data_IF_227952117421
#
_entry.id   IF_227952117421
#
_cell.length_a   1.000
_cell.length_b   1.000
_cell.length_c   1.000
_cell.angle_alpha   90.00
_cell.angle_beta   90.00
_cell.angle_gamma   90.00
#
_symmetry.space_group_name_H-M   'P 1'
#
loop_
_entity.id
_entity.type
_entity.pdbx_description
1 polymer ?
#
# COMPACT_ATOMS: atom_id res chain seq x y z
N UNK A 1 51.64 -12.09 -10.92
CA UNK A 1 50.14 -11.22 -11.55
C UNK A 1 49.09 -11.85 -10.88
N UNK A 2 48.20 -11.54 -9.79
CA UNK A 2 47.45 -11.66 -9.71
C UNK A 2 46.04 -11.27 -9.70
N UNK A 3 44.89 -12.36 -10.30
CA UNK A 3 43.63 -11.88 -11.30
C UNK A 3 42.84 -11.87 -10.02
N UNK A 4 42.65 -10.41 -9.16
CA UNK A 4 41.64 -10.91 -8.35
C UNK A 4 40.14 -10.72 -8.94
N UNK A 5 39.31 -12.18 -9.20
CA UNK A 5 38.21 -12.12 -9.60
C UNK A 5 37.46 -11.13 -8.24
N UNK A 6 36.78 -10.07 -8.81
CA UNK A 6 35.71 -9.47 -7.92
C UNK A 6 34.41 -10.30 -8.04
N UNK A 7 34.42 -10.87 -6.91
CA UNK A 7 33.33 -12.00 -6.26
C UNK A 7 32.01 -10.51 -6.55
N UNK A 8 31.13 -10.28 -7.25
CA UNK A 8 29.87 -9.79 -7.05
C UNK A 8 29.13 -10.27 -5.97
N UNK A 9 29.16 -9.75 -4.89
CA UNK A 9 28.39 -10.03 -3.74
C UNK A 9 27.18 -9.72 -4.44
N UNK A 10 26.37 -10.26 -4.66
CA UNK A 10 24.84 -10.49 -4.35
C UNK A 10 24.00 -9.90 -3.00
N UNK A 11 23.81 -8.52 -3.79
CA UNK A 11 23.32 -7.92 -2.35
C UNK A 11 21.86 -8.86 -2.16
N UNK A 12 21.59 -9.73 -1.04
CA UNK A 12 20.71 -10.15 -0.92
C UNK A 12 19.47 -8.80 -0.49
N UNK A 13 18.81 -8.86 -1.49
CA UNK A 13 17.50 -7.83 -1.88
C UNK A 13 16.92 -7.82 -0.94
N UNK A 14 16.90 -6.69 0.26
CA UNK A 14 16.03 -6.94 1.53
C UNK A 14 14.55 -6.97 1.00
N UNK A 15 14.22 -8.39 1.91
CA UNK A 15 12.28 -8.94 1.64
C UNK A 15 11.45 -7.50 0.98
N UNK A 16 11.05 -7.31 0.40
CA UNK A 16 9.97 -6.23 0.05
C UNK A 16 9.03 -6.62 1.05
N UNK A 17 8.33 -4.92 1.40
CA UNK A 17 7.16 -4.75 2.13
C UNK A 17 6.23 -4.00 1.37
N UNK A 18 4.99 -4.67 1.35
CA UNK A 18 3.97 -4.71 0.74
C UNK A 18 2.53 -3.93 1.58
N UNK A 19 1.90 -2.72 2.11
CA UNK A 19 1.06 -2.58 2.64
C UNK A 19 -0.47 -2.67 1.77
N UNK A 20 -1.34 -3.28 2.55
CA UNK A 20 -2.87 -3.86 1.76
C UNK A 20 -3.82 -2.86 2.70
N UNK A 21 -4.05 -2.13 2.54
CA UNK A 21 -5.13 -1.36 2.92
C UNK A 21 -6.39 -1.37 2.33
N UNK A 22 -7.27 -1.78 3.02
CA UNK A 22 -8.84 -1.93 3.40
C UNK A 22 -9.42 -1.34 3.93
N UNK A 23 -11.27 -1.60 3.84
CA UNK A 23 -12.07 -0.50 4.66
C UNK A 23 -12.47 -1.41 6.22
N UNK A 24 -12.32 -2.41 5.71
CA UNK A 24 -12.94 -3.67 6.90
C UNK A 24 -12.41 -5.19 6.34
N UNK A 25 -12.50 -6.00 7.41
CA UNK A 25 -12.63 -7.68 6.89
C UNK A 25 -13.40 -8.61 7.22
N UNK A 26 -13.82 -9.18 6.21
CA UNK A 26 -14.94 -10.21 5.91
C UNK A 26 -16.18 -9.84 5.04
N UNK A 27 -16.10 -8.66 3.59
CA UNK A 27 -17.14 -9.06 2.91
C UNK A 27 -16.62 -10.37 2.10
N UNK A 28 -17.41 -11.28 1.45
CA UNK A 28 -17.38 -12.07 0.13
C UNK A 28 -15.97 -12.00 -0.92
N UNK A 29 -16.55 -11.00 -1.18
CA UNK A 29 -15.41 -10.25 -2.40
C UNK A 29 -14.30 -9.56 -1.74
N UNK A 30 -13.82 -8.85 -0.25
CA UNK A 30 -12.62 -9.29 -0.06
C UNK A 30 -11.61 -9.92 0.24
N UNK A 31 -12.47 -11.08 0.25
CA UNK A 31 -11.71 -12.37 0.86
C UNK A 31 -10.71 -13.23 0.26
N UNK A 32 -11.73 -13.31 -1.05
CA UNK A 32 -11.48 -13.88 -2.49
C UNK A 32 -9.99 -12.96 -2.68
N UNK A 33 -10.37 -11.41 -2.60
CA UNK A 33 -8.71 -10.61 -3.31
C UNK A 33 -7.82 -10.77 -2.06
N UNK A 34 -8.51 -10.81 -1.20
CA UNK A 34 -6.74 -10.69 -0.39
C UNK A 34 -6.29 -12.11 -0.17
N UNK A 35 -6.62 -13.42 -0.44
CA UNK A 35 -6.42 -14.81 -0.34
C UNK A 35 -5.77 -14.20 -1.79
N UNK A 36 -5.68 -14.08 -2.49
CA UNK A 36 -5.36 -14.25 -4.05
C UNK A 36 -3.96 -13.22 -3.63
N UNK A 37 -3.95 -11.98 -3.35
CA UNK A 37 -2.79 -11.44 -2.60
C UNK A 37 -1.65 -11.72 -1.61
N UNK A 38 -2.05 -12.77 -0.85
CA UNK A 38 -1.69 -13.57 0.23
C UNK A 38 -0.83 -14.57 -0.83
N UNK A 39 -1.16 -15.21 -1.39
CA UNK A 39 -0.88 -16.47 -2.28
C UNK A 39 0.81 -15.78 -3.01
N UNK A 40 -0.03 -14.66 -3.98
CA UNK A 40 0.90 -13.65 -4.51
C UNK A 40 2.01 -13.13 -3.93
N UNK A 41 2.12 -12.29 -2.66
CA UNK A 41 2.88 -12.06 -2.01
C UNK A 41 3.74 -13.55 -1.37
N UNK A 42 3.33 -14.60 -1.24
CA UNK A 42 4.21 -16.06 -1.04
C UNK A 42 5.10 -16.15 -2.08
N UNK A 43 4.51 -16.69 -3.42
CA UNK A 43 5.47 -16.47 -4.43
C UNK A 43 5.73 -15.46 -4.86
N UNK A 44 6.00 -14.15 -4.24
CA UNK A 44 7.24 -13.45 -5.27
C UNK A 44 8.13 -13.12 -3.68
N UNK A 45 7.84 -13.87 -2.78
CA UNK A 45 8.52 -13.99 -1.51
C UNK A 45 8.44 -12.33 -0.88
N UNK A 46 7.29 -11.48 -0.55
CA UNK A 46 7.20 -10.41 -0.20
C UNK A 46 6.75 -10.12 1.22
N UNK A 47 6.88 -9.13 2.33
CA UNK A 47 6.07 -9.30 3.10
C UNK A 47 5.00 -8.26 2.88
N UNK A 48 4.23 -9.04 3.62
CA UNK A 48 2.61 -8.60 3.25
C UNK A 48 2.10 -7.64 4.79
N UNK A 49 1.48 -6.76 4.98
CA UNK A 49 1.32 -5.83 6.15
C UNK A 49 -0.61 -5.67 5.79
N UNK A 50 -1.09 -5.81 6.52
CA UNK A 50 -2.83 -5.26 6.42
C UNK A 50 -2.89 -4.41 7.24
N UNK A 51 -3.87 -2.72 6.64
CA UNK A 51 -4.01 -1.90 7.42
C UNK A 51 -5.39 -1.98 7.31
N UNK A 52 -6.21 -2.39 8.14
CA UNK A 52 -8.01 -2.40 7.77
C UNK A 52 -8.56 -0.86 8.77
N UNK A 53 -8.57 0.40 8.38
CA UNK A 53 -8.71 1.54 8.83
C UNK A 53 -10.25 2.62 8.25
N UNK A 54 -10.99 1.91 7.30
CA UNK A 54 -12.49 2.29 7.20
C UNK A 54 -11.88 2.79 5.85
N UNK A 55 -12.60 4.12 5.96
CA UNK A 55 -12.87 4.76 4.25
C UNK A 55 -11.13 5.77 4.53
N UNK A 56 -10.85 5.97 3.17
CA UNK A 56 -10.15 6.91 3.60
C UNK A 56 -10.13 8.57 3.35
N UNK A 57 -11.30 8.78 4.28
CA UNK A 57 -11.42 10.13 4.88
C UNK A 57 -10.49 10.68 5.62
N UNK A 58 -10.08 11.82 5.79
CA UNK A 58 -9.28 12.41 7.09
C UNK A 58 -10.53 12.59 8.37
N UNK A 59 -9.50 12.22 9.62
CA UNK A 59 -10.46 12.60 10.36
C UNK A 59 -10.80 13.51 11.27
N UNK A 60 -11.54 13.90 11.61
CA UNK A 60 -12.09 14.79 12.07
C UNK A 60 -11.55 15.70 12.48
N UNK A 61 -11.19 16.94 12.65
CA UNK A 61 -10.09 17.96 13.96
C UNK A 61 -9.20 17.54 13.38
N UNK A 62 -7.95 16.92 12.32
CA UNK A 62 -6.67 16.52 12.01
C UNK A 62 -6.30 17.97 11.24
N UNK A 63 -4.78 18.25 11.33
CA UNK A 63 -4.18 19.48 10.84
C UNK A 63 -4.50 19.31 9.30
N UNK A 64 -4.93 19.88 8.92
CA UNK A 64 -5.28 20.97 7.31
C UNK A 64 -3.68 20.26 6.80
N UNK A 65 -2.80 20.95 7.46
CA UNK A 65 -1.60 20.38 6.44
C UNK A 65 -0.58 19.43 6.84
N UNK A 66 -1.12 18.27 7.80
CA UNK A 66 -1.06 16.80 8.27
C UNK A 66 -2.29 15.87 8.38
N UNK A 67 -3.21 15.74 7.63
CA UNK A 67 -4.77 14.97 7.57
C UNK A 67 -4.24 13.57 8.34
N UNK A 68 -4.64 13.06 9.22
CA UNK A 68 -4.46 11.48 9.99
C UNK A 68 -5.83 10.71 9.15
N UNK A 69 -5.08 9.57 8.95
CA UNK A 69 -6.14 8.47 8.48
C UNK A 69 -6.33 7.28 9.11
N UNK A 70 -6.32 7.49 10.70
CA UNK A 70 -6.01 6.70 11.39
C UNK A 70 -5.13 5.28 11.29
N UNK A 71 -5.38 4.53 11.19
CA UNK A 71 -4.95 3.39 11.57
C UNK A 71 -3.45 3.42 10.01
N UNK A 72 -4.07 3.72 9.35
CA UNK A 72 -3.59 3.98 7.83
C UNK A 72 -1.91 5.13 8.11
N UNK A 73 -2.08 5.70 9.14
CA UNK A 73 -0.86 6.28 9.88
C UNK A 73 0.09 5.01 9.97
N UNK A 74 0.22 4.74 10.47
CA UNK A 74 0.97 3.68 11.19
C UNK A 74 1.94 2.72 9.64
N UNK A 75 1.60 3.11 8.80
CA UNK A 75 2.41 2.98 7.24
C UNK A 75 3.18 4.12 7.40
N UNK A 76 4.54 4.44 7.97
CA UNK A 76 5.41 5.61 7.64
C UNK A 76 6.02 5.28 6.52
N UNK A 77 6.16 6.61 5.73
CA UNK A 77 7.20 6.93 4.50
C UNK A 77 8.28 6.03 5.00
N UNK A 78 9.05 5.23 3.62
CA UNK A 78 9.87 4.18 3.67
C UNK A 78 9.51 3.15 4.14
N UNK A 79 8.86 2.56 5.08
CA UNK A 79 8.48 1.33 5.65
C UNK A 79 7.98 0.22 4.63
N UNK A 80 7.49 0.80 3.53
CA UNK A 80 6.72 0.10 2.71
C UNK A 80 7.36 0.06 1.12
N UNK A 81 7.22 -0.11 0.50
CA UNK A 81 8.24 -0.45 -1.00
C UNK A 81 6.82 -0.36 -2.22
N UNK A 82 5.59 -0.69 -1.32
CA UNK A 82 4.39 -0.48 -2.12
C UNK A 82 3.48 -1.07 -1.81
N UNK A 83 2.43 -0.14 -2.09
CA UNK A 83 0.60 0.08 -1.29
C UNK A 83 -0.46 -0.38 -1.83
N UNK A 84 -0.88 -1.42 -1.96
CA UNK A 84 -2.36 -1.80 -2.78
C UNK A 84 -3.57 -1.45 -1.79
N UNK A 85 -4.29 -0.64 -2.49
CA UNK A 85 -5.67 -0.59 -2.13
C UNK A 85 -6.76 -1.39 -2.37
N UNK A 86 -7.74 -1.73 -1.49
CA UNK A 86 -8.96 -2.48 -2.25
C UNK A 86 -10.00 -1.11 -2.35
N UNK A 87 -11.02 -1.53 -3.15
CA UNK A 87 -11.74 -0.55 -3.99
C UNK A 87 -12.60 -0.32 -2.68
N UNK A 88 -13.31 -0.74 -1.74
CA UNK A 88 -13.67 -0.20 -0.21
C UNK A 88 -13.58 0.59 0.51
N UNK A 89 -12.05 1.41 0.62
CA UNK A 89 -11.35 2.15 0.82
C UNK A 89 -11.76 3.57 0.16
N UNK A 90 -12.13 3.53 -1.19
CA UNK A 90 -12.08 4.88 -1.74
C UNK A 90 -13.89 4.88 -1.97
N UNK A 91 -14.31 3.98 -1.54
CA UNK A 91 -15.67 3.80 -2.31
C UNK A 91 -16.68 5.25 -1.10
N UNK A 92 -16.99 6.22 -1.51
CA UNK A 92 -17.71 7.45 -1.63
C UNK A 92 -16.65 8.23 -0.86
N UNK A 93 -15.81 8.26 -1.03
CA UNK A 93 -14.45 8.64 -0.69
C UNK A 93 -14.31 10.16 -1.78
N UNK A 94 -13.99 11.25 -1.80
CA UNK A 94 -14.29 12.09 -2.26
C UNK A 94 -13.03 12.68 -3.33
N UNK A 95 -12.75 12.93 -4.67
CA UNK A 95 -11.50 12.61 -5.73
C UNK A 95 -10.08 13.71 -4.72
N UNK A 96 -10.60 14.71 -3.70
CA UNK A 96 -9.95 16.07 -3.29
C UNK A 96 -8.95 14.84 -2.39
N UNK A 97 -9.52 14.03 -1.21
CA UNK A 97 -9.40 13.33 -0.57
C UNK A 97 -8.62 11.89 -0.67
N UNK A 98 -8.62 11.68 -1.94
CA UNK A 98 -7.39 10.41 -2.26
C UNK A 98 -6.34 11.06 -2.95
N UNK A 99 -6.27 12.17 -3.75
CA UNK A 99 -5.43 12.85 -4.34
C UNK A 99 -4.55 13.81 -2.88
N UNK A 100 -5.26 13.71 -1.29
CA UNK A 100 -4.37 14.31 -0.54
C UNK A 100 -3.70 13.22 -0.15
N UNK A 101 -4.67 12.07 0.08
CA UNK A 101 -3.95 10.84 0.44
C UNK A 101 -2.86 10.57 -0.37
N UNK A 102 -2.59 10.23 -1.46
CA UNK A 102 -2.13 9.99 -2.72
C UNK A 102 -0.38 10.89 -2.07
N UNK A 103 -0.49 11.86 -1.89
CA UNK A 103 0.25 12.95 -1.67
C UNK A 103 1.39 12.57 -0.46
N UNK A 104 0.51 11.66 1.02
CA UNK A 104 1.09 11.51 1.38
C UNK A 104 2.24 9.93 1.53
N UNK A 105 1.74 9.69 0.70
CA UNK A 105 2.55 8.03 -0.12
C UNK A 105 3.68 8.47 -1.51
N UNK A 106 3.70 9.82 -1.85
CA UNK A 106 3.80 10.59 -3.20
C UNK A 106 5.25 8.85 -3.60
N UNK A 107 6.63 9.16 -2.91
CA UNK A 107 7.23 7.87 -3.21
C UNK A 107 7.18 6.64 -3.22
N UNK A 108 6.10 6.21 -3.05
CA UNK A 108 5.66 4.77 -2.89
C UNK A 108 4.47 4.34 -4.21
N UNK A 109 5.14 3.19 -5.08
CA UNK A 109 4.06 2.78 -6.05
C UNK A 109 3.33 2.57 -5.01
N UNK A 110 1.80 2.50 -5.79
CA UNK A 110 0.38 2.70 -5.21
C UNK A 110 -0.13 1.63 -6.26
N UNK A 111 -0.89 0.48 -6.24
CA UNK A 111 -2.31 0.09 -6.88
C UNK A 111 -3.72 -0.07 -6.36
N UNK A 112 -4.27 0.10 -7.34
CA UNK A 112 -5.76 -0.09 -6.53
C UNK A 112 -6.30 -0.89 -7.74
N UNK A 113 -6.93 -1.76 -6.90
CA UNK A 113 -7.74 -2.82 -7.62
C UNK A 113 -9.39 -2.20 -7.51
N UNK A 114 -9.80 -2.27 -9.01
CA UNK A 114 -11.34 -2.32 -9.33
C UNK A 114 -11.78 -0.43 -9.09
N UNK A 115 -10.69 0.31 -9.55
CA UNK A 115 -11.05 1.47 -10.13
C UNK A 115 -10.77 1.68 -11.34
N UNK A 116 -11.70 2.15 -12.34
CA UNK A 116 -11.32 2.99 -13.87
C UNK A 116 -10.75 4.25 -13.37
N UNK A 117 -9.00 4.22 -13.74
CA UNK A 117 -8.60 4.99 -14.29
C UNK A 117 -8.91 5.61 -15.50
N UNK A 118 -10.10 6.54 -15.90
CA UNK A 118 -9.98 7.18 -17.21
C UNK A 118 -8.70 8.14 -17.15
N UNK A 119 -7.81 7.96 -17.85
CA UNK A 119 -6.54 8.07 -18.70
C UNK A 119 -7.18 9.28 -19.70
N UNK A 120 -6.61 10.45 -19.91
CA UNK A 120 -7.11 11.19 -21.01
C UNK A 120 -7.13 10.79 -22.45
#
# INVERSE_FOLDING_TARGET
>A
MNAHGSNIQMTSSERKTIGVFASQVGRAWGAQFLAGVTQAAEEANVNLVHFIGGKLTAMPGSDLSNPSYGLYDLAKPGQLDGILLTADVAYGVSDADLKTFRTLYSQVPMVTQSVPIALP
#
